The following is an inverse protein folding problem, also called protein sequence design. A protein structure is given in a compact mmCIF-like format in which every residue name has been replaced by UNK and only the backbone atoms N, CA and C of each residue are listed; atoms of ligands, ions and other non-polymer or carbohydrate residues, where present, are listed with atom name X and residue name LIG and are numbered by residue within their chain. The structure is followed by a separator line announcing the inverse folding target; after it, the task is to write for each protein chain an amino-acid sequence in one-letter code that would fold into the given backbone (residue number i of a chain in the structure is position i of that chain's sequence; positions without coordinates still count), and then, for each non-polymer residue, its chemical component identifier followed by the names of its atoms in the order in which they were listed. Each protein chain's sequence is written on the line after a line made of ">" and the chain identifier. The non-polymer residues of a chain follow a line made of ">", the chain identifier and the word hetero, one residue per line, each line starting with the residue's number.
data_IF_989616522739
#
_entry.id   IF_989616522739
#
_cell.length_a   1.000
_cell.length_b   1.000
_cell.length_c   1.000
_cell.angle_alpha   90.00
_cell.angle_beta   90.00
_cell.angle_gamma   90.00
#
_symmetry.space_group_name_H-M   'P 1'
#
loop_
_entity.id
_entity.type
_entity.pdbx_description
1 polymer ?
#
# COMPACT_ATOMS: atom_id res chain seq x y z
N UNK A 1 11.75 -42.45 -46.17
CA UNK A 1 13.27 -42.04 -45.34
C UNK A 1 13.58 -40.77 -44.49
N UNK A 2 13.62 -41.15 -43.33
CA UNK A 2 13.15 -40.21 -42.03
C UNK A 2 13.18 -38.80 -42.30
N UNK A 3 12.27 -38.05 -41.99
CA UNK A 3 12.78 -36.71 -41.17
C UNK A 3 12.59 -36.74 -39.93
N UNK A 4 14.22 -36.51 -39.60
CA UNK A 4 14.46 -36.45 -38.21
C UNK A 4 14.59 -35.07 -37.66
N UNK A 5 13.74 -34.31 -37.31
CA UNK A 5 13.18 -33.20 -36.71
C UNK A 5 13.68 -33.23 -35.13
N UNK A 6 14.83 -32.77 -34.56
CA UNK A 6 15.33 -33.04 -33.08
C UNK A 6 14.22 -31.82 -32.41
N UNK A 7 13.79 -32.23 -31.46
CA UNK A 7 13.13 -31.85 -30.62
C UNK A 7 13.96 -30.46 -29.98
N UNK A 8 13.23 -28.97 -29.89
CA UNK A 8 14.31 -28.72 -29.43
C UNK A 8 13.75 -28.36 -27.71
N UNK A 9 14.92 -28.48 -27.22
CA UNK A 9 14.53 -28.28 -25.76
C UNK A 9 13.97 -26.88 -25.37
N UNK A 10 12.58 -27.07 -24.66
CA UNK A 10 11.49 -26.05 -24.37
C UNK A 10 11.96 -25.68 -22.96
N UNK A 11 13.51 -26.05 -22.20
CA UNK A 11 13.77 -25.04 -21.05
C UNK A 11 13.63 -23.69 -21.30
N UNK A 12 12.97 -22.77 -21.82
CA UNK A 12 12.57 -21.30 -21.32
C UNK A 12 13.08 -21.02 -19.76
N UNK A 13 13.97 -20.92 -18.90
CA UNK A 13 13.92 -20.18 -18.10
C UNK A 13 13.14 -19.27 -17.51
N UNK A 14 12.36 -19.38 -17.02
CA UNK A 14 11.11 -18.39 -16.05
C UNK A 14 12.16 -17.53 -15.83
N UNK A 15 12.39 -15.95 -15.97
CA UNK A 15 12.62 -15.74 -15.43
C UNK A 15 12.02 -14.58 -14.00
N UNK A 16 12.82 -14.37 -13.34
CA UNK A 16 12.24 -14.51 -11.76
C UNK A 16 13.05 -12.92 -11.04
N UNK A 17 12.21 -12.42 -10.04
CA UNK A 17 12.99 -11.35 -9.93
C UNK A 17 14.40 -11.10 -9.35
N UNK A 18 14.58 -12.53 -8.50
CA UNK A 18 15.90 -13.25 -8.37
C UNK A 18 17.18 -13.65 -9.40
N UNK A 19 17.07 -13.53 -10.62
CA UNK A 19 17.62 -13.58 -11.87
C UNK A 19 18.07 -11.92 -12.75
N UNK A 20 17.27 -11.16 -12.10
CA UNK A 20 17.23 -9.57 -12.44
C UNK A 20 18.65 -9.17 -11.83
N UNK A 21 19.34 -8.86 -13.08
CA UNK A 21 20.44 -8.24 -12.90
C UNK A 21 19.85 -6.47 -13.34
N UNK A 22 19.97 -5.84 -12.27
CA UNK A 22 20.07 -3.94 -12.37
C UNK A 22 21.17 -4.04 -11.73
N UNK A 23 21.08 -2.61 -12.09
CA UNK A 23 22.89 -1.43 -12.25
C UNK A 23 22.34 -0.23 -12.47
N UNK A 24 23.36 0.91 -12.90
CA UNK A 24 23.70 1.95 -12.82
C UNK A 24 24.27 1.45 -14.20
N UNK A 25 23.87 2.34 -15.56
CA UNK A 25 24.79 2.40 -16.72
C UNK A 25 25.83 3.40 -16.74
N UNK A 26 26.75 3.88 -17.21
CA UNK A 26 27.28 4.84 -17.12
C UNK A 26 27.79 5.44 -18.66
N UNK A 27 28.51 4.15 -19.86
CA UNK A 27 28.51 4.21 -20.80
C UNK A 27 27.25 3.48 -21.97
N UNK A 28 27.32 4.04 -23.39
CA UNK A 28 26.36 3.68 -24.08
C UNK A 28 26.79 2.11 -24.08
N UNK A 29 27.22 1.31 -24.33
CA UNK A 29 27.82 0.28 -24.56
C UNK A 29 27.13 -0.68 -23.68
N UNK A 30 27.00 -0.08 -22.75
CA UNK A 30 26.36 -1.57 -21.29
C UNK A 30 24.92 -1.20 -21.27
N UNK A 31 24.09 0.06 -22.02
CA UNK A 31 23.17 -0.06 -22.07
C UNK A 31 21.79 -1.13 -23.81
N UNK A 32 22.49 -1.09 -24.71
CA UNK A 32 21.98 -1.65 -25.78
C UNK A 32 21.27 -2.71 -25.44
N UNK A 33 20.04 -3.14 -25.98
CA UNK A 33 19.56 -4.19 -25.68
C UNK A 33 18.66 -4.51 -23.95
N UNK A 34 19.24 -3.48 -22.92
CA UNK A 34 18.42 -3.46 -22.11
C UNK A 34 17.49 -3.16 -21.84
N UNK A 35 16.67 -2.93 -20.68
CA UNK A 35 15.81 -1.71 -20.70
C UNK A 35 16.10 -0.57 -19.27
N UNK A 36 15.75 0.22 -19.45
CA UNK A 36 15.30 1.25 -18.57
C UNK A 36 14.19 0.62 -17.23
N UNK A 37 15.27 0.69 -16.22
CA UNK A 37 14.77 0.50 -14.86
C UNK A 37 13.95 1.16 -13.92
N UNK A 38 14.06 2.52 -14.25
CA UNK A 38 13.48 3.42 -13.64
C UNK A 38 12.92 5.05 -14.15
N UNK A 39 12.07 5.56 -14.49
CA UNK A 39 11.65 6.58 -15.18
C UNK A 39 12.56 7.44 -15.69
N UNK A 40 13.18 7.48 -16.44
CA UNK A 40 14.89 8.51 -16.80
C UNK A 40 14.15 9.55 -17.37
N UNK A 41 14.54 10.93 -16.62
CA UNK A 41 14.12 12.36 -16.44
C UNK A 41 15.35 13.19 -16.38
N UNK A 42 15.49 14.31 -17.41
CA UNK A 42 16.14 15.15 -17.21
C UNK A 42 15.65 15.96 -15.83
N UNK A 43 16.46 16.66 -14.99
CA UNK A 43 15.97 18.06 -14.34
C UNK A 43 16.72 19.00 -14.27
N UNK A 44 15.83 20.20 -14.14
CA UNK A 44 16.61 21.83 -14.42
C UNK A 44 15.90 22.75 -13.45
N UNK A 45 16.70 23.29 -12.84
CA UNK A 45 16.28 24.58 -12.58
C UNK A 45 15.68 26.25 -13.05
N UNK A 46 14.32 26.47 -12.99
CA UNK A 46 14.09 27.70 -13.60
C UNK A 46 13.32 28.55 -12.47
N UNK A 47 14.01 29.61 -13.11
CA UNK A 47 13.80 31.03 -11.57
C UNK A 47 12.66 31.81 -12.74
N UNK A 48 11.40 31.65 -11.75
CA UNK A 48 10.47 32.29 -12.45
C UNK A 48 10.46 33.54 -11.40
N UNK A 49 10.17 35.07 -12.48
CA UNK A 49 10.56 36.41 -11.86
C UNK A 49 8.89 36.55 -11.45
N UNK A 50 8.38 37.23 -10.34
CA UNK A 50 6.68 37.67 -10.47
C UNK A 50 6.50 39.26 -10.56
N UNK A 51 6.36 39.65 -11.75
CA UNK A 51 6.50 40.93 -12.00
C UNK A 51 5.77 41.93 -11.01
N UNK A 52 4.76 41.19 -10.73
CA UNK A 52 3.58 41.74 -8.92
C UNK A 52 4.84 42.01 -7.86
N UNK A 53 5.16 41.10 -7.52
CA UNK A 53 5.98 41.61 -6.30
C UNK A 53 7.71 41.20 -6.18
N UNK A 54 8.18 41.35 -7.41
CA UNK A 54 9.55 41.62 -7.98
C UNK A 54 10.15 40.43 -7.19
N UNK A 55 10.07 39.41 -7.17
CA UNK A 55 10.46 38.12 -6.01
C UNK A 55 10.76 36.93 -7.36
N UNK A 56 11.86 36.26 -7.23
CA UNK A 56 12.19 35.59 -7.94
C UNK A 56 11.99 33.70 -7.55
N UNK A 57 11.62 33.24 -8.29
CA UNK A 57 11.05 31.94 -7.10
C UNK A 57 11.49 31.34 -8.22
N UNK A 58 12.34 30.14 -7.53
CA UNK A 58 13.50 28.86 -8.26
C UNK A 58 12.53 28.47 -8.09
N UNK A 59 12.01 27.16 -9.26
CA UNK A 59 11.25 26.06 -9.63
C UNK A 59 11.85 25.21 -10.36
N UNK A 60 12.04 23.59 -9.56
CA UNK A 60 12.72 22.71 -10.22
C UNK A 60 11.55 22.26 -11.26
N UNK A 61 12.23 21.99 -12.40
CA UNK A 61 11.42 21.15 -13.55
C UNK A 61 11.83 19.89 -13.79
N UNK A 62 10.93 19.16 -14.49
CA UNK A 62 11.97 17.69 -14.98
C UNK A 62 10.72 17.50 -16.49
N UNK A 63 11.78 16.77 -17.52
CA UNK A 63 11.46 16.04 -18.35
C UNK A 63 11.64 14.61 -18.41
N UNK A 64 10.65 13.97 -18.92
CA UNK A 64 10.61 12.52 -19.25
C UNK A 64 11.72 11.99 -20.63
N UNK A 65 12.69 12.16 -20.29
CA UNK A 65 13.26 11.03 -21.95
C UNK A 65 12.79 9.37 -21.61
N UNK A 66 12.72 8.60 -20.74
CA UNK A 66 12.23 7.37 -20.90
C UNK A 66 11.50 6.43 -19.99
N UNK A 67 10.25 6.20 -20.65
CA UNK A 67 9.75 5.46 -19.25
C UNK A 67 10.77 3.93 -18.68
N UNK A 68 9.85 3.80 -17.29
CA UNK A 68 10.43 2.32 -17.09
C UNK A 68 9.79 1.62 -18.18
N UNK A 69 10.90 0.52 -18.15
CA UNK A 69 10.59 -1.11 -18.76
C UNK A 69 10.63 -0.37 -20.68
N UNK A 70 10.97 0.50 -20.86
CA UNK A 70 11.31 0.99 -22.29
C UNK A 70 12.63 0.36 -22.46
N UNK A 71 12.33 -0.34 -23.62
CA UNK A 71 14.06 -1.22 -24.59
C UNK A 71 14.27 0.11 -25.23
N UNK A 72 16.17 -0.23 -24.26
CA UNK A 72 17.47 0.63 -24.85
C UNK A 72 17.16 -0.12 -26.50
N UNK A 73 16.66 0.43 -27.63
CA UNK A 73 17.17 -0.29 -29.03
C UNK A 73 18.23 1.44 -29.61
N UNK A 74 18.99 1.43 -30.51
CA UNK A 74 19.94 1.88 -30.77
C UNK A 74 18.99 3.46 -31.29
N UNK A 75 17.88 3.59 -31.12
CA UNK A 75 17.29 5.11 -31.19
C UNK A 75 16.76 5.71 -30.07
N UNK A 76 17.07 5.18 -28.77
CA UNK A 76 16.60 5.55 -27.69
C UNK A 76 17.81 5.61 -26.78
N UNK A 77 18.71 4.74 -27.23
CA UNK A 77 20.56 4.46 -27.01
C UNK A 77 20.93 6.12 -27.27
N UNK A 78 21.03 6.43 -29.21
CA UNK A 78 21.33 7.73 -29.34
C UNK A 78 20.51 9.06 -28.70
N UNK A 79 19.63 9.27 -28.24
CA UNK A 79 18.74 10.14 -27.26
C UNK A 79 19.18 10.14 -26.36
N UNK A 80 19.68 8.88 -25.71
CA UNK A 80 20.11 8.73 -23.94
C UNK A 80 21.76 9.17 -23.85
N UNK A 81 22.63 9.07 -25.10
CA UNK A 81 24.08 9.49 -25.28
C UNK A 81 23.56 10.97 -25.09
N UNK A 82 23.07 11.50 -25.84
CA UNK A 82 23.23 13.09 -26.42
C UNK A 82 22.59 13.76 -24.97
N UNK A 83 21.85 13.21 -24.12
CA UNK A 83 21.60 13.70 -22.82
C UNK A 83 22.56 13.65 -21.90
N UNK A 84 23.66 12.24 -21.95
CA UNK A 84 24.64 12.12 -21.11
C UNK A 84 26.22 13.76 -21.63
N UNK A 85 26.13 13.25 -22.60
CA UNK A 85 26.87 13.92 -23.30
C UNK A 85 26.92 15.94 -22.65
N UNK A 86 25.71 16.50 -23.08
CA UNK A 86 24.89 17.41 -22.55
C UNK A 86 25.35 17.29 -20.84
N UNK A 87 25.52 16.15 -20.43
CA UNK A 87 25.36 16.72 -18.36
C UNK A 87 23.92 16.80 -18.58
N UNK A 88 23.16 16.33 -18.98
CA UNK A 88 21.66 16.50 -18.39
C UNK A 88 21.51 15.76 -17.57
N UNK A 89 21.96 14.04 -17.64
CA UNK A 89 22.16 13.03 -16.94
C UNK A 89 23.47 12.73 -16.82
N UNK A 90 23.44 11.71 -15.59
CA UNK A 90 25.08 11.17 -15.20
C UNK A 90 25.15 10.01 -15.83
N UNK A 91 24.08 9.00 -15.48
CA UNK A 91 23.59 7.68 -15.91
C UNK A 91 22.26 7.36 -15.80
N UNK A 92 21.93 5.86 -16.25
CA UNK A 92 20.98 5.30 -16.92
C UNK A 92 20.84 4.13 -15.63
N UNK A 93 19.43 3.72 -15.53
CA UNK A 93 19.47 2.70 -14.14
C UNK A 93 18.80 1.65 -15.10
N UNK A 94 19.61 0.87 -15.86
CA UNK A 94 19.51 -0.36 -16.33
C UNK A 94 19.11 -1.75 -16.18
N UNK A 95 18.37 -2.51 -16.73
CA UNK A 95 17.63 -3.81 -16.40
C UNK A 95 17.75 -5.02 -17.68
N UNK A 96 18.22 -5.88 -17.07
CA UNK A 96 18.34 -7.17 -18.16
C UNK A 96 16.77 -8.12 -18.41
N UNK A 97 15.61 -7.35 -17.72
CA UNK A 97 14.09 -8.02 -17.43
C UNK A 97 13.15 -6.83 -17.80
N UNK A 98 12.64 -7.21 -18.72
CA UNK A 98 11.02 -6.64 -18.58
C UNK A 98 9.75 -6.39 -17.55
N UNK A 99 10.11 -4.89 -16.82
CA UNK A 99 9.37 -4.76 -15.79
C UNK A 99 8.15 -3.36 -16.32
N UNK A 100 6.83 -4.46 -16.45
CA UNK A 100 5.75 -3.58 -16.94
C UNK A 100 4.93 -3.09 -15.88
N UNK A 101 4.69 -3.80 -14.70
CA UNK A 101 3.83 -2.93 -14.01
C UNK A 101 4.61 -2.40 -12.78
N UNK A 102 4.23 -1.60 -12.19
CA UNK A 102 5.08 -0.60 -10.65
C UNK A 102 4.19 -1.09 -9.45
N UNK A 103 4.61 -1.49 -8.40
CA UNK A 103 3.93 -1.76 -7.18
C UNK A 103 3.85 -0.11 -6.36
N UNK A 104 2.54 0.31 -6.71
CA UNK A 104 1.92 1.63 -6.09
C UNK A 104 2.14 1.20 -4.64
N UNK A 105 2.95 2.64 -3.78
CA UNK A 105 2.67 2.35 -2.33
C UNK A 105 1.12 2.81 -2.11
N UNK A 106 0.41 2.47 -0.90
CA UNK A 106 -0.94 2.77 -0.49
C UNK A 106 -0.53 4.60 0.17
N UNK A 107 -1.64 5.61 -0.16
CA UNK A 107 -1.76 6.43 0.46
C UNK A 107 -1.79 6.81 1.03
N UNK A 108 -1.61 5.71 2.23
CA UNK A 108 -1.22 5.50 4.34
C UNK A 108 -1.49 3.85 4.44
N UNK A 109 -2.13 4.32 6.01
CA UNK A 109 -2.22 2.70 6.59
C UNK A 109 -3.76 2.45 6.23
N UNK A 110 -3.37 1.20 5.36
CA UNK A 110 -4.85 0.47 5.20
C UNK A 110 -4.69 -0.66 6.41
N UNK A 111 -6.02 -0.90 6.86
CA UNK A 111 -6.14 -2.06 7.16
C UNK A 111 -6.44 -3.71 6.22
N UNK A 112 -5.39 -4.80 7.02
CA UNK A 112 -5.70 -5.68 6.83
C UNK A 112 -5.80 -6.93 7.59
N UNK A 113 -6.13 -8.11 6.98
CA UNK A 113 -6.82 -9.18 7.98
C UNK A 113 -5.35 -10.45 7.91
N UNK A 114 -4.19 -10.47 8.50
CA UNK A 114 -3.23 -11.78 8.36
C UNK A 114 -4.15 -13.15 9.20
N UNK A 115 -3.70 -14.38 8.48
CA UNK A 115 -4.20 -15.26 9.40
C UNK A 115 -3.16 -16.29 9.54
N UNK A 116 -2.91 -16.67 10.30
CA UNK A 116 -1.80 -17.64 10.79
C UNK A 116 -2.05 -18.61 11.31
N UNK A 117 -1.39 -20.10 11.07
CA UNK A 117 -1.46 -21.10 11.60
C UNK A 117 -0.09 -21.29 13.19
N UNK A 118 -0.90 -21.01 14.04
CA UNK A 118 0.43 -21.12 15.03
C UNK A 118 0.19 -22.33 15.79
N UNK A 119 0.71 -23.47 16.10
CA UNK A 119 1.10 -24.45 16.28
C UNK A 119 -0.22 -25.19 16.00
N UNK A 120 -1.39 -25.34 16.52
CA UNK A 120 -2.54 -26.57 15.64
C UNK A 120 -3.96 -25.52 15.74
N UNK A 121 -3.95 -24.17 15.96
CA UNK A 121 -4.92 -23.15 15.55
C UNK A 121 -4.60 -22.22 15.16
N UNK A 122 -5.73 -21.55 14.16
CA UNK A 122 -5.58 -21.10 13.02
C UNK A 122 -6.12 -19.53 13.88
N UNK A 123 -5.27 -18.34 13.57
CA UNK A 123 -5.69 -17.35 14.10
C UNK A 123 -5.23 -16.12 13.07
N UNK A 124 -6.37 -14.85 13.55
CA UNK A 124 -6.52 -14.21 12.18
C UNK A 124 -6.36 -12.45 13.29
N UNK A 125 -5.25 -12.19 12.78
CA UNK A 125 -4.65 -10.71 13.16
C UNK A 125 -5.02 -9.55 12.25
N UNK A 126 -5.74 -8.78 13.09
CA UNK A 126 -5.86 -7.01 11.98
C UNK A 126 -5.37 -6.41 12.52
N UNK A 127 -4.54 -5.66 11.56
CA UNK A 127 -3.35 -4.50 11.51
C UNK A 127 -3.37 -3.94 10.63
N UNK A 128 -3.15 -2.69 10.92
CA UNK A 128 -2.87 -1.68 9.75
C UNK A 128 -1.12 -1.54 9.01
N UNK A 129 -1.46 -1.88 7.59
CA UNK A 129 -0.20 -1.48 7.02
C UNK A 129 -0.52 -0.09 5.67
N UNK A 130 0.59 0.23 5.18
CA UNK A 130 0.70 0.60 3.86
C UNK A 130 1.12 -0.46 2.75
N UNK A 131 1.45 -1.53 3.22
CA UNK A 131 1.72 -2.54 1.68
C UNK A 131 1.09 -3.93 2.39
N UNK A 132 1.33 -5.00 1.39
CA UNK A 132 1.22 -6.23 1.89
C UNK A 132 2.40 -6.71 2.40
N UNK A 133 3.60 -6.48 2.31
CA UNK A 133 4.76 -6.49 2.62
C UNK A 133 4.77 -6.13 4.29
N UNK A 134 5.01 -4.87 4.56
CA UNK A 134 4.57 -4.54 6.37
C UNK A 134 3.28 -4.85 6.68
N UNK A 135 2.55 -5.58 6.15
CA UNK A 135 1.50 -5.91 6.47
C UNK A 135 1.82 -7.93 7.66
N UNK A 136 2.93 -8.29 6.63
CA UNK A 136 3.61 -9.98 6.98
C UNK A 136 4.80 -9.46 7.65
N UNK A 137 5.10 -8.34 7.56
CA UNK A 137 6.60 -8.27 8.68
C UNK A 137 5.88 -7.60 9.95
N UNK A 138 5.11 -6.50 9.72
CA UNK A 138 4.69 -6.80 11.49
C UNK A 138 3.77 -7.80 12.03
N UNK A 139 3.03 -8.27 11.10
CA UNK A 139 2.70 -9.86 11.68
C UNK A 139 3.41 -10.91 12.20
N UNK A 140 4.75 -11.13 11.48
CA UNK A 140 5.21 -11.59 11.68
C UNK A 140 6.36 -11.12 13.07
N UNK A 141 6.09 -9.99 13.39
CA UNK A 141 7.07 -9.49 14.56
C UNK A 141 5.88 -9.87 15.98
N UNK A 142 5.21 -9.49 15.28
CA UNK A 142 3.79 -9.67 16.81
C UNK A 142 4.15 -11.26 17.10
N UNK A 143 3.81 -12.01 15.87
CA UNK A 143 3.58 -13.50 16.26
C UNK A 143 4.67 -13.74 17.16
N UNK A 144 6.16 -13.72 16.73
CA UNK A 144 7.25 -13.69 17.32
C UNK A 144 7.60 -13.57 19.13
N UNK A 145 6.87 -12.42 19.06
CA UNK A 145 7.03 -11.66 20.39
C UNK A 145 6.15 -12.69 21.39
N UNK A 146 4.87 -12.71 20.89
CA UNK A 146 3.41 -12.82 21.40
C UNK A 146 3.45 -14.34 21.57
N UNK A 147 3.85 -15.29 20.69
CA UNK A 147 3.34 -16.72 20.67
C UNK A 147 4.56 -17.88 20.64
N UNK A 148 4.75 -18.91 21.68
CA UNK A 148 5.52 -19.41 21.49
C UNK A 148 5.17 -20.71 20.00
N UNK A 149 6.18 -21.45 19.89
CA UNK A 149 6.39 -22.82 19.12
C UNK A 149 6.87 -22.12 17.16
N UNK A 150 6.37 -22.83 16.59
CA UNK A 150 5.89 -22.64 14.90
C UNK A 150 5.01 -22.01 14.44
N UNK A 151 4.95 -21.56 13.60
CA UNK A 151 3.80 -20.56 12.84
C UNK A 151 3.77 -20.39 11.24
N UNK A 152 2.71 -20.76 10.72
CA UNK A 152 2.63 -20.38 9.21
C UNK A 152 1.75 -19.30 8.76
N UNK A 153 1.95 -18.28 7.89
CA UNK A 153 1.41 -17.13 7.67
C UNK A 153 0.67 -17.89 6.38
N UNK A 154 -1.00 -18.06 6.58
CA UNK A 154 -1.61 -18.92 5.83
C UNK A 154 -2.62 -17.81 4.73
N UNK A 155 -2.94 -16.37 4.75
CA UNK A 155 -3.43 -15.55 3.77
C UNK A 155 -3.17 -14.16 4.68
N UNK A 156 -3.00 -13.39 3.52
CA UNK A 156 -3.27 -11.94 3.91
C UNK A 156 -4.47 -11.59 2.67
N UNK A 157 -4.85 -10.43 3.58
CA UNK A 157 -6.32 -10.32 2.81
C UNK A 157 -6.33 -8.44 2.83
N UNK A 158 -6.32 -7.67 2.27
CA UNK A 158 -6.34 -6.39 2.09
C UNK A 158 -7.90 -6.01 2.79
N UNK A 159 -8.54 -5.13 3.34
CA UNK A 159 -10.01 -4.80 3.44
C UNK A 159 -10.15 -3.14 2.61
N UNK A 160 -10.79 -3.09 1.54
CA UNK A 160 -11.13 -2.09 0.82
C UNK A 160 -11.90 -1.24 1.87
N UNK A 161 -11.40 -0.04 1.96
CA UNK A 161 -12.56 0.97 3.13
C UNK A 161 -13.00 0.37 4.65
N UNK A 162 -12.19 -0.25 5.39
CA UNK A 162 -11.97 -0.88 6.78
C UNK A 162 -11.50 -0.07 7.78
N UNK A 163 -12.58 0.14 8.94
CA UNK A 163 -12.48 0.82 9.89
C UNK A 163 -12.07 0.23 11.55
N UNK A 164 -10.94 -0.20 12.27
CA UNK A 164 -10.99 -0.62 13.30
C UNK A 164 -10.75 0.19 14.45
N UNK A 165 -11.64 -0.41 15.09
CA UNK A 165 -12.39 0.61 16.69
C UNK A 165 -12.08 0.02 17.15
N UNK A 166 -10.57 -0.18 17.93
CA UNK A 166 -10.52 -0.14 19.42
C UNK A 166 -10.84 0.25 19.96
N UNK A 167 -11.72 -0.57 21.11
CA UNK A 167 -11.97 -0.24 22.29
C UNK A 167 -10.97 0.15 23.21
N UNK A 168 -10.75 0.95 23.96
CA UNK A 168 -9.60 1.43 25.06
C UNK A 168 -9.39 0.27 25.97
N UNK A 169 -8.27 -1.06 25.79
CA UNK A 169 -8.07 -1.99 26.31
C UNK A 169 -7.26 -1.86 27.34
N UNK A 170 -8.83 -2.29 28.82
CA UNK A 170 -8.12 -2.04 30.00
C UNK A 170 -6.19 -2.59 29.81
N UNK A 171 -5.24 -2.23 30.52
CA UNK A 171 -4.47 -2.36 30.80
C UNK A 171 -4.06 -3.46 31.56
N UNK A 172 -3.57 -5.05 31.02
CA UNK A 172 -4.17 -5.87 31.73
C UNK A 172 -2.98 -5.82 32.68
N UNK A 173 -2.99 -6.31 34.50
CA UNK A 173 -2.15 -5.96 35.06
C UNK A 173 -1.92 -7.69 35.34
N UNK A 174 -0.05 -7.31 35.15
CA UNK A 174 0.17 -8.85 35.11
C UNK A 174 0.37 -10.08 36.19
N UNK A 175 -0.46 -9.47 37.39
CA UNK A 175 -0.36 -9.98 38.83
C UNK A 175 -2.03 -11.04 38.78
N UNK A 176 -3.09 -10.67 37.61
CA UNK A 176 -4.00 -11.11 37.79
C UNK A 176 -4.09 -12.63 37.52
N UNK A 177 -4.21 -13.65 38.65
CA UNK A 177 -4.01 -14.85 38.43
C UNK A 177 -5.69 -15.17 37.44
N UNK A 178 -5.55 -15.81 36.17
CA UNK A 178 -6.58 -16.00 35.57
C UNK A 178 -7.79 -16.83 36.50
N UNK A 179 -8.52 -16.38 37.45
CA UNK A 179 -9.49 -17.26 37.58
C UNK A 179 -10.80 -17.07 36.24
N UNK A 180 -11.10 -18.47 36.38
CA UNK A 180 -12.30 -18.53 34.74
C UNK A 180 -13.42 -17.91 35.46
N UNK A 181 -13.58 -16.68 34.95
CA UNK A 181 -15.03 -16.11 34.76
C UNK A 181 -15.76 -16.41 33.55
N UNK A 182 -16.21 -17.09 33.34
CA UNK A 182 -17.42 -17.26 32.27
C UNK A 182 -18.02 -16.23 31.59
N UNK A 183 -16.97 -15.01 31.18
CA UNK A 183 -17.33 -13.85 30.72
C UNK A 183 -17.25 -14.07 29.18
N UNK A 184 -18.48 -14.19 28.35
CA UNK A 184 -18.19 -13.99 26.83
C UNK A 184 -17.15 -13.19 26.23
N UNK A 185 -15.93 -14.18 25.99
CA UNK A 185 -14.93 -13.27 25.34
C UNK A 185 -15.00 -12.68 24.18
N UNK A 186 -14.64 -11.06 24.29
CA UNK A 186 -15.41 -10.75 23.37
C UNK A 186 -14.81 -11.02 21.70
N UNK A 187 -16.04 -11.09 20.91
CA UNK A 187 -15.64 -11.57 19.64
C UNK A 187 -15.34 -10.32 18.23
N UNK A 188 -14.71 -10.47 17.73
CA UNK A 188 -14.63 -9.61 16.20
C UNK A 188 -15.77 -9.64 15.00
N UNK A 189 -16.63 -8.54 15.67
CA UNK A 189 -17.31 -8.52 15.04
C UNK A 189 -17.37 -7.55 13.59
N UNK A 190 -17.16 -8.20 12.49
CA UNK A 190 -17.28 -7.27 10.74
C UNK A 190 -18.45 -6.84 10.67
N UNK A 191 -18.56 -5.47 10.85
CA UNK A 191 -20.17 -5.32 10.69
C UNK A 191 -20.03 -4.22 9.17
N UNK A 192 -20.99 -4.39 8.50
CA UNK A 192 -21.00 -3.56 7.33
C UNK A 192 -22.47 -2.79 7.02
N UNK A 193 -22.09 -1.40 6.81
CA UNK A 193 -22.85 0.00 7.63
C UNK A 193 -22.82 0.40 6.41
N UNK A 194 -24.67 0.95 6.05
CA UNK A 194 -24.87 1.86 5.03
C UNK A 194 -25.15 2.81 5.48
N UNK A 195 -24.36 4.69 5.50
CA UNK A 195 -24.72 5.42 6.13
C UNK A 195 -25.19 6.28 4.77
N UNK A 196 -26.64 6.47 5.56
CA UNK A 196 -27.25 7.77 4.35
C UNK A 196 -27.55 9.31 4.85
N UNK A 197 -26.69 10.15 4.09
CA UNK A 197 -26.85 11.47 4.30
C UNK A 197 -28.28 11.85 3.99
N UNK A 198 -29.06 12.97 4.62
CA UNK A 198 -30.00 13.28 4.51
C UNK A 198 -30.79 14.67 3.45
N UNK A 199 -28.91 15.24 3.84
CA UNK A 199 -29.26 16.52 2.77
C UNK A 199 -29.11 15.99 1.61
N UNK A 200 -27.98 15.30 0.69
CA UNK A 200 -27.74 15.00 -0.16
C UNK A 200 -28.52 13.85 -0.88
N UNK A 201 -29.13 12.71 0.01
CA UNK A 201 -29.96 11.41 -0.28
C UNK A 201 -28.56 10.15 -0.88
N UNK A 202 -27.41 10.97 -0.31
CA UNK A 202 -26.23 9.84 -1.13
C UNK A 202 -26.13 8.37 0.04
N UNK A 203 -25.35 7.26 -0.49
CA UNK A 203 -25.40 6.27 0.52
C UNK A 203 -23.62 6.14 0.20
N UNK A 204 -23.12 5.88 1.68
CA UNK A 204 -21.73 5.63 1.82
C UNK A 204 -21.79 4.35 2.36
N UNK A 205 -21.34 2.99 1.66
CA UNK A 205 -21.07 1.59 2.47
C UNK A 205 -19.46 1.91 3.40
N UNK A 206 -19.40 1.33 4.58
CA UNK A 206 -18.30 1.38 5.48
C UNK A 206 -18.31 -0.05 6.06
N UNK A 207 -17.34 -0.49 5.81
CA UNK A 207 -16.84 -1.80 7.25
C UNK A 207 -16.45 -1.45 8.17
N UNK A 208 -17.21 -1.76 9.50
CA UNK A 208 -16.64 -1.56 10.64
C UNK A 208 -15.99 -3.17 11.13
N UNK A 209 -14.83 -3.03 11.79
CA UNK A 209 -14.27 -4.56 12.57
C UNK A 209 -14.29 -3.64 13.92
N UNK A 210 -15.09 -4.21 15.42
CA UNK A 210 -14.81 -3.86 16.37
C UNK A 210 -15.04 -5.54 17.57
N UNK A 211 -14.55 -5.31 18.60
CA UNK A 211 -14.80 -5.99 19.80
C UNK A 211 -15.99 -5.71 20.24
N UNK A 212 -16.56 -6.62 20.09
CA UNK A 212 -18.02 -6.48 20.99
C UNK A 212 -18.58 -7.66 21.62
N UNK A 213 -19.80 -7.25 22.28
CA UNK A 213 -20.17 -8.20 22.97
C UNK A 213 -21.95 -8.79 22.38
N UNK A 214 -22.55 -7.73 21.48
CA UNK A 214 -23.65 -7.98 20.45
C UNK A 214 -23.21 -6.69 19.59
N UNK A 215 -24.26 -6.80 18.97
CA UNK A 215 -24.51 -6.36 17.47
C UNK A 215 -24.95 -4.91 17.62
N UNK A 216 -25.72 -4.82 18.57
CA UNK A 216 -26.33 -2.99 18.97
C UNK A 216 -25.30 -2.29 19.88
N UNK A 217 -24.49 -2.91 20.49
CA UNK A 217 -23.11 -2.02 21.34
C UNK A 217 -22.53 -1.25 20.01
N UNK A 218 -22.09 -2.77 18.89
CA UNK A 218 -21.69 -2.56 18.12
C UNK A 218 -21.78 -1.58 17.03
N UNK A 219 -23.11 -1.30 16.65
CA UNK A 219 -23.94 -0.36 15.95
C UNK A 219 -23.68 1.52 16.50
N UNK A 220 -23.97 0.96 17.97
CA UNK A 220 -23.21 2.73 19.21
C UNK A 220 -22.04 2.96 18.88
N UNK A 221 -21.16 1.98 19.34
CA UNK A 221 -19.62 2.09 18.90
C UNK A 221 -19.47 2.58 17.82
N UNK A 222 -19.89 2.25 16.48
CA UNK A 222 -19.57 2.76 15.13
C UNK A 222 -20.25 4.36 15.07
N UNK A 223 -21.65 4.98 15.37
CA UNK A 223 -22.13 5.92 15.34
C UNK A 223 -21.39 6.70 16.05
N UNK A 224 -21.17 6.37 17.31
CA UNK A 224 -20.17 7.55 18.42
C UNK A 224 -18.38 7.88 18.11
N UNK A 225 -18.09 6.82 17.00
CA UNK A 225 -16.58 6.87 15.99
C UNK A 225 -16.93 7.39 15.39
N UNK A 226 -18.23 7.70 14.58
CA UNK A 226 -18.44 8.36 13.09
C UNK A 226 -18.37 10.09 13.65
N UNK A 227 -19.77 10.20 14.37
CA UNK A 227 -19.60 11.56 14.86
C UNK A 227 -18.46 12.22 15.66
N UNK A 228 -17.27 11.50 15.93
CA UNK A 228 -16.48 12.09 16.83
C UNK A 228 -15.43 12.49 15.73
N UNK A 229 -14.88 11.68 14.71
CA UNK A 229 -14.35 11.50 13.81
C UNK A 229 -14.46 13.14 12.48
N UNK A 230 -16.09 13.03 12.12
CA UNK A 230 -16.30 14.17 11.07
C UNK A 230 -16.45 15.44 12.33
N UNK A 231 -16.62 15.44 13.79
CA UNK A 231 -16.19 16.56 14.53
C UNK A 231 -14.98 17.22 14.63
N UNK A 232 -14.04 15.99 14.88
CA UNK A 232 -12.72 16.16 14.58
C UNK A 232 -11.62 16.46 13.58
N UNK A 233 -12.46 16.62 12.05
CA UNK A 233 -11.54 16.45 11.14
C UNK A 233 -11.46 17.60 10.62
N UNK A 234 -9.98 18.67 10.59
CA UNK A 234 -9.68 19.88 10.60
C UNK A 234 -10.05 20.39 9.16
N UNK A 235 -10.52 19.22 7.78
CA UNK A 235 -10.73 19.50 6.38
C UNK A 235 -12.16 20.02 6.48
N UNK A 236 -13.31 20.10 7.39
CA UNK A 236 -14.34 20.06 6.88
C UNK A 236 -14.63 21.62 7.92
N UNK A 237 -15.78 22.58 7.40
CA UNK A 237 -15.79 23.69 8.07
C UNK A 237 -17.51 23.23 8.78
N UNK A 238 -17.76 24.01 9.56
CA UNK A 238 -18.71 23.99 10.86
C UNK A 238 -20.16 23.39 10.30
N UNK A 239 -20.36 23.97 8.63
CA UNK A 239 -21.73 23.41 8.25
C UNK A 239 -21.40 22.49 7.75
N UNK A 240 -20.27 21.75 6.92
CA UNK A 240 -19.95 20.52 6.34
C UNK A 240 -19.93 19.58 7.36
N UNK A 241 -19.76 19.87 8.17
CA UNK A 241 -19.93 19.09 9.81
C UNK A 241 -21.06 18.66 10.04
N UNK A 242 -21.70 19.70 10.32
CA UNK A 242 -23.53 19.86 10.50
C UNK A 242 -24.30 18.83 9.69
N UNK A 243 -23.81 18.91 8.15
CA UNK A 243 -24.31 18.16 7.15
C UNK A 243 -23.47 16.66 7.07
N UNK A 244 -22.47 16.81 7.35
CA UNK A 244 -21.86 14.97 7.65
C UNK A 244 -22.51 14.70 8.90
N UNK A 245 -23.10 15.08 9.93
CA UNK A 245 -23.67 14.32 11.32
C UNK A 245 -25.10 14.06 11.18
N UNK A 246 -25.90 14.76 9.90
CA UNK A 246 -27.42 14.28 9.64
C UNK A 246 -27.39 12.54 8.71
N UNK A 247 -27.11 11.89 9.42
CA UNK A 247 -26.70 10.70 8.86
C UNK A 247 -28.01 9.76 9.50
N UNK A 248 -27.92 8.78 8.64
CA UNK A 248 -28.95 7.85 9.01
C UNK A 248 -28.11 6.11 8.67
N UNK A 249 -27.66 5.47 10.15
CA UNK A 249 -27.21 4.14 10.18
C UNK A 249 -28.07 2.94 9.81
N UNK A 250 -27.66 2.21 9.35
CA UNK A 250 -27.90 0.88 8.83
C UNK A 250 -27.29 -0.25 8.95
N UNK A 251 -27.28 -0.87 9.83
CA UNK A 251 -26.25 -2.20 9.93
C UNK A 251 -27.08 -3.78 9.57
#
# INVERSE_FOLDING_TARGET
>A
MNANATPEPRDQEVQTRYSERRGQAYLPEDMLGLYVAAPLKRTWQQDLFDDETGEVISVDRSELIAAAGTKIDDDLLTRIQFHLQAGDITCVEVTNQLRLGEERAAYGLIPWSVTALIGKKRRKLLLYADSARMALDVAKDWIELNCSGTFHIVGLKMFDHCVFIKEPQKEVDPNESAEEQDDETPEFYKVEVALRYRDTGTTRNDTFVLLTKDVDTAATAIHDWIVHDVRNNPDLDDTQKAAALDFDLTV
#
